data_IF_893484245817
#
_entry.id   IF_893484245817
#
_cell.length_a   1.000
_cell.length_b   1.000
_cell.length_c   1.000
_cell.angle_alpha   90.00
_cell.angle_beta   90.00
_cell.angle_gamma   90.00
#
_symmetry.space_group_name_H-M   'P 1'
#
loop_
_entity.id
_entity.type
_entity.pdbx_description
1 polymer ?
#
# COMPACT_ATOMS: atom_id res chain seq x y z
N UNK A 1 -4.41 0.91 18.85
CA UNK A 1 -3.26 0.37 17.71
C UNK A 1 -4.49 1.50 16.06
N UNK A 2 -4.25 1.99 15.69
CA UNK A 2 -4.66 2.26 14.84
C UNK A 2 -4.28 1.76 13.54
N UNK A 3 -5.53 1.26 12.42
CA UNK A 3 -4.80 0.39 11.11
C UNK A 3 -4.52 1.61 10.43
N UNK A 4 -3.32 1.51 9.44
CA UNK A 4 -3.18 2.40 8.72
C UNK A 4 -3.77 2.09 7.62
N UNK A 5 -4.43 3.21 6.63
CA UNK A 5 -5.57 3.17 5.91
C UNK A 5 -4.97 2.62 4.46
N UNK A 6 -5.73 1.70 4.14
CA UNK A 6 -5.43 0.80 2.81
C UNK A 6 -4.76 0.99 1.80
N UNK A 7 -4.12 1.03 0.49
CA UNK A 7 -3.89 1.86 -0.34
C UNK A 7 -4.94 1.88 -1.50
N UNK A 8 -5.68 0.74 -1.53
CA UNK A 8 -6.83 0.90 -2.58
C UNK A 8 -7.79 2.10 -2.15
N UNK A 9 -7.62 2.34 -1.08
CA UNK A 9 -9.02 3.79 -0.36
C UNK A 9 -8.04 4.98 -0.73
N UNK A 10 -6.65 4.57 -0.36
CA UNK A 10 -6.05 6.05 -1.04
C UNK A 10 -6.06 6.70 -2.44
N UNK A 11 -6.22 5.11 -3.30
CA UNK A 11 -6.71 5.35 -4.78
C UNK A 11 -7.70 6.28 -5.08
N UNK A 12 -8.75 5.24 -4.61
CA UNK A 12 -10.03 5.67 -4.65
C UNK A 12 -10.39 7.01 -4.24
N UNK A 13 -10.33 7.70 -2.92
CA UNK A 13 -10.18 8.70 -2.75
C UNK A 13 -9.59 10.24 -3.17
N UNK A 14 -8.46 9.54 -3.35
CA UNK A 14 -7.00 10.78 -3.45
C UNK A 14 -7.33 10.73 -4.74
N UNK A 15 -7.58 10.17 -5.70
CA UNK A 15 -7.11 10.03 -7.05
C UNK A 15 -8.32 9.94 -8.25
N UNK A 16 -9.17 8.60 -7.84
CA UNK A 16 -10.06 8.03 -8.72
C UNK A 16 -10.99 9.45 -8.94
N UNK A 17 -11.67 9.25 -7.54
CA UNK A 17 -13.08 10.81 -7.00
C UNK A 17 -12.51 11.50 -7.44
N UNK A 18 -11.71 12.36 -7.37
CA UNK A 18 -10.88 14.27 -7.68
C UNK A 18 -10.87 13.82 -9.47
N UNK A 19 -10.82 12.64 -9.76
CA UNK A 19 -10.35 13.03 -11.28
C UNK A 19 -11.40 12.51 -12.04
N UNK A 20 -12.59 12.19 -11.29
CA UNK A 20 -13.98 11.58 -11.92
C UNK A 20 -13.62 10.32 -12.91
N UNK A 21 -12.53 9.48 -12.54
CA UNK A 21 -12.12 8.40 -13.58
C UNK A 21 -12.63 7.01 -12.49
N UNK A 22 -13.23 6.40 -13.53
CA UNK A 22 -13.64 4.95 -13.36
C UNK A 22 -12.20 3.52 -12.63
N UNK A 23 -12.37 3.13 -12.04
CA UNK A 23 -11.56 2.04 -12.01
C UNK A 23 -11.48 1.17 -12.77
N UNK A 24 -12.41 1.14 -13.89
CA UNK A 24 -12.46 0.37 -15.37
C UNK A 24 -11.57 1.19 -16.18
N UNK A 25 -11.76 2.75 -16.22
CA UNK A 25 -11.00 3.36 -17.10
C UNK A 25 -9.47 2.98 -16.84
N UNK A 26 -9.30 3.40 -15.38
CA UNK A 26 -8.16 3.45 -15.15
C UNK A 26 -7.26 1.95 -15.43
N UNK A 27 -7.97 0.84 -15.24
CA UNK A 27 -7.66 -0.55 -15.41
C UNK A 27 -7.13 -0.50 -17.24
N UNK A 28 -7.84 0.12 -18.11
CA UNK A 28 -7.43 0.30 -19.82
C UNK A 28 -6.36 1.00 -19.70
N UNK A 29 -6.29 2.28 -18.99
CA UNK A 29 -5.56 3.15 -19.06
C UNK A 29 -4.10 2.25 -18.32
N UNK A 30 -3.81 1.44 -17.63
CA UNK A 30 -2.51 0.81 -17.00
C UNK A 30 -2.20 -0.43 -17.74
N UNK A 31 -3.14 -1.06 -18.83
CA UNK A 31 -2.72 -1.83 -19.50
C UNK A 31 -3.23 -3.19 -18.58
N UNK A 32 -4.29 -3.28 -17.57
CA UNK A 32 -4.56 -4.42 -17.04
C UNK A 32 -5.81 -5.05 -16.92
N UNK A 33 -5.80 -6.67 -15.80
CA UNK A 33 -7.40 -6.75 -16.16
C UNK A 33 -8.33 -5.56 -14.94
N UNK A 34 -9.58 -4.99 -15.77
CA UNK A 34 -10.58 -4.55 -14.63
C UNK A 34 -10.66 -4.91 -12.97
N UNK A 35 -10.69 -6.25 -13.26
CA UNK A 35 -10.82 -7.26 -11.74
C UNK A 35 -9.71 -6.43 -10.59
N UNK A 36 -8.04 -6.70 -11.19
CA UNK A 36 -7.17 -6.13 -10.64
C UNK A 36 -6.96 -4.74 -9.58
N UNK A 37 -7.59 -3.94 -10.58
CA UNK A 37 -7.95 -2.82 -10.15
C UNK A 37 -9.10 -2.80 -9.23
N UNK A 38 -10.37 -2.87 -9.42
CA UNK A 38 -11.64 -2.90 -8.91
C UNK A 38 -11.18 -3.76 -7.43
N UNK A 39 -9.90 -5.09 -7.33
CA UNK A 39 -10.16 -5.44 -6.11
C UNK A 39 -9.38 -5.00 -5.08
N UNK A 40 -8.48 -4.12 -5.75
CA UNK A 40 -7.31 -2.63 -5.26
C UNK A 40 -8.76 -2.21 -4.49
N UNK A 41 -9.06 -1.33 -5.31
CA UNK A 41 -10.34 -0.16 -4.51
C UNK A 41 -11.34 -0.75 -3.35
N UNK A 42 -11.44 -1.67 -3.76
CA UNK A 42 -12.38 -2.61 -2.49
C UNK A 42 -12.00 -3.24 -1.69
N UNK A 43 -10.32 -3.05 -1.18
CA UNK A 43 -9.65 -3.27 -0.51
C UNK A 43 -9.39 -4.82 -0.07
N UNK A 44 -9.74 -5.64 -1.29
CA UNK A 44 -9.52 -7.04 -1.41
C UNK A 44 -8.48 -7.32 -2.05
N UNK A 45 -7.26 -6.53 -2.34
CA UNK A 45 -6.00 -7.13 -2.62
C UNK A 45 -5.48 -5.80 -2.48
N UNK A 46 -3.99 -6.43 -2.00
CA UNK A 46 -2.81 -5.11 -2.00
C UNK A 46 -2.45 -4.82 -3.48
N UNK A 47 -1.39 -3.48 -3.35
CA UNK A 47 -0.77 -3.06 -3.96
C UNK A 47 0.65 -3.98 -4.58
N UNK A 48 0.87 -4.79 -5.89
CA UNK A 48 2.16 -5.30 -6.11
C UNK A 48 3.22 -4.47 -6.72
N UNK A 49 4.60 -4.85 -6.96
CA UNK A 49 5.83 -3.66 -7.31
C UNK A 49 4.92 -3.21 -8.81
N UNK A 50 4.76 -4.22 -9.52
CA UNK A 50 4.25 -4.47 -11.10
C UNK A 50 2.92 -3.39 -10.80
N UNK A 51 2.15 -2.96 -10.17
CA UNK A 51 0.89 -2.26 -9.95
C UNK A 51 1.32 -0.52 -9.64
N UNK A 52 2.26 -0.33 -8.45
CA UNK A 52 2.86 0.45 -8.02
C UNK A 52 3.57 1.31 -9.01
N UNK A 53 4.21 0.43 -10.00
CA UNK A 53 5.11 1.05 -11.15
C UNK A 53 4.20 2.04 -12.77
N UNK A 54 2.91 1.01 -12.66
CA UNK A 54 2.12 1.84 -13.55
C UNK A 54 1.46 2.39 -13.02
N UNK A 55 0.95 2.64 -11.31
CA UNK A 55 0.35 3.76 -11.14
C UNK A 55 1.06 5.12 -11.07
N UNK A 56 2.43 4.58 -10.81
CA UNK A 56 3.06 5.56 -10.58
C UNK A 56 3.35 6.31 -12.11
N UNK A 57 3.58 5.93 -12.71
CA UNK A 57 3.59 6.17 -14.38
C UNK A 57 2.60 7.05 -15.13
N UNK A 58 1.12 6.68 -14.44
CA UNK A 58 -0.07 7.31 -14.95
C UNK A 58 -0.10 8.64 -14.06
N UNK A 59 0.09 8.56 -12.81
CA UNK A 59 -0.50 9.71 -11.90
C UNK A 59 0.79 10.95 -11.57
N UNK A 60 1.93 10.18 -12.82
CA UNK A 60 3.03 11.27 -12.16
C UNK A 60 3.35 10.93 -10.76
N UNK A 61 3.33 9.78 -9.74
CA UNK A 61 3.65 9.55 -8.56
C UNK A 61 5.30 8.72 -8.72
N UNK A 62 5.56 8.30 -7.59
CA UNK A 62 6.92 7.45 -7.56
C UNK A 62 6.53 5.84 -7.13
N UNK A 63 6.58 4.73 -7.69
CA UNK A 63 6.42 3.15 -6.87
C UNK A 63 6.55 3.48 -5.64
N UNK A 64 7.89 3.70 -5.34
CA UNK A 64 7.97 4.09 -3.65
C UNK A 64 7.02 4.42 -3.07
N UNK A 65 6.13 5.55 -3.16
CA UNK A 65 5.19 5.75 -2.57
C UNK A 65 3.57 4.60 -2.18
N UNK A 66 3.58 4.16 -3.50
CA UNK A 66 2.28 3.36 -3.46
C UNK A 66 3.16 1.83 -2.66
N UNK A 67 4.11 1.15 -2.46
CA UNK A 67 4.77 0.27 -2.08
C UNK A 67 4.66 0.86 -0.42
N UNK A 68 5.19 2.30 -0.30
CA UNK A 68 5.01 2.47 1.20
C UNK A 68 3.49 2.61 2.31
N UNK A 69 2.67 2.82 0.92
CA UNK A 69 1.41 2.44 1.71
C UNK A 69 0.73 1.21 2.01
N UNK A 70 1.53 0.36 0.58
CA UNK A 70 0.84 -1.08 1.48
C UNK A 70 2.17 -1.63 2.30
N UNK A 71 3.12 -1.20 2.30
CA UNK A 71 3.81 -2.07 3.82
C UNK A 71 3.55 -1.35 5.09
N UNK A 72 2.79 -0.01 5.09
CA UNK A 72 2.83 0.35 6.41
C UNK A 72 1.23 -0.48 6.59
N UNK A 73 0.23 -0.42 5.79
CA UNK A 73 -0.93 -0.67 5.45
C UNK A 73 -1.03 -2.62 6.81
N UNK A 74 0.10 -3.51 5.51
CA UNK A 74 0.68 -4.51 6.19
C UNK A 74 0.91 -4.87 7.59
N UNK A 75 1.97 -4.29 8.05
CA UNK A 75 2.71 -3.99 9.14
C UNK A 75 1.60 -3.51 10.33
N UNK A 76 0.67 -2.57 10.33
CA UNK A 76 -0.05 -1.90 11.03
C UNK A 76 -1.39 -3.10 11.23
N UNK A 77 -1.49 -4.04 10.27
CA UNK A 77 -2.32 -5.45 10.40
C UNK A 77 -1.37 -6.01 11.17
N UNK A 78 -0.46 -6.49 10.84
CA UNK A 78 0.36 -7.45 11.90
C UNK A 78 0.63 -6.92 13.40
N UNK A 79 1.08 -5.87 13.57
CA UNK A 79 1.23 -5.42 14.87
C UNK A 79 -0.04 -5.24 15.47
N UNK A 80 -1.10 -5.07 15.20
CA UNK A 80 -2.68 -5.54 15.34
C UNK A 80 -3.22 -6.87 15.94
N UNK A 81 -2.26 -7.99 15.09
CA UNK A 81 -3.07 -9.30 15.42
C UNK A 81 -1.54 -10.16 15.96
N UNK A 82 -0.42 -9.59 15.99
CA UNK A 82 0.98 -10.36 16.66
C UNK A 82 1.61 -9.51 17.62
N UNK A 83 1.02 -8.79 18.01
CA UNK A 83 1.96 -7.86 18.68
C UNK A 83 1.76 -7.89 20.36
N UNK A 84 1.60 -9.06 20.19
CA UNK A 84 1.58 -9.89 22.01
C UNK A 84 2.64 -10.92 21.36
N UNK A 85 2.57 -11.66 20.42
CA UNK A 85 4.04 -12.23 19.61
C UNK A 85 5.31 -11.85 19.34
N UNK A 86 5.38 -10.37 19.01
CA UNK A 86 6.25 -9.81 18.72
C UNK A 86 7.05 -9.14 20.12
N UNK A 87 6.12 -9.04 21.17
CA UNK A 87 7.09 -8.56 22.48
C UNK A 87 7.95 -9.39 23.16
N UNK A 88 7.99 -10.58 22.33
CA UNK A 88 8.67 -11.34 23.26
C UNK A 88 10.26 -11.58 22.73
N UNK A 89 10.50 -11.19 21.54
CA UNK A 89 11.60 -11.17 20.44
C UNK A 89 12.35 -10.27 20.71
N UNK A 90 13.88 -10.73 21.49
CA UNK A 90 14.43 -9.97 22.05
C UNK A 90 15.53 -9.34 21.34
N UNK A 91 15.81 -8.13 21.18
CA UNK A 91 16.75 -7.38 19.47
C UNK A 91 17.92 -7.97 20.07
N UNK A 92 18.79 -8.27 19.05
CA UNK A 92 20.18 -8.78 19.03
C UNK A 92 21.06 -7.78 19.58
N UNK A 93 22.13 -7.84 20.45
CA UNK A 93 22.69 -7.12 21.07
C UNK A 93 23.70 -6.51 20.66
N UNK A 94 24.05 -6.41 19.29
CA UNK A 94 24.97 -6.17 18.65
C UNK A 94 24.75 -5.10 17.64
N UNK A 95 23.03 -4.66 17.79
CA UNK A 95 22.49 -4.26 16.49
C UNK A 95 21.90 -2.79 17.07
N UNK A 96 22.47 -2.99 18.54
CA UNK A 96 21.46 -1.71 19.26
C UNK A 96 22.48 0.07 19.09
N UNK A 97 21.98 0.86 18.23
CA UNK A 97 22.15 1.79 18.05
C UNK A 97 23.29 2.63 17.42
N UNK A 98 23.02 2.72 16.10
CA UNK A 98 23.82 3.19 15.08
C UNK A 98 23.01 3.32 13.83
N UNK A 99 21.42 4.03 14.35
CA UNK A 99 20.54 5.10 13.40
C UNK A 99 19.80 5.67 14.31
N UNK A 100 21.04 6.86 14.40
CA UNK A 100 20.31 8.41 14.79
C UNK A 100 21.71 9.07 14.44
N UNK A 101 21.50 9.18 13.25
CA UNK A 101 21.73 10.94 12.18
C UNK A 101 21.47 10.72 10.94
#
# INVERSE_FOLDING_TARGET
>A
MRIRTHPGEVLNEEFLKPLGVTAHALAVALGVPATRIADIVHQRRGVSADTAARLARFFGTSAAFWMNLQSAYDLSIVERDKGADLSHIRPHASVGTSLSC
#
